data_IF_997843330422
#
_entry.id   IF_997843330422
#
_cell.length_a   1.000
_cell.length_b   1.000
_cell.length_c   1.000
_cell.angle_alpha   90.00
_cell.angle_beta   90.00
_cell.angle_gamma   90.00
#
_symmetry.space_group_name_H-M   'P 1'
#
loop_
_entity.id
_entity.type
_entity.pdbx_description
1 polymer ?
#
# COMPACT_ATOMS: atom_id res chain seq x y z
N UNK A 1 -12.56 -15.09 -10.10
CA UNK A 1 -11.18 -15.01 -9.63
C UNK A 1 -10.27 -13.34 -9.78
N UNK A 2 -10.92 -12.88 -10.84
CA UNK A 2 -10.14 -11.56 -11.16
C UNK A 2 -10.40 -10.54 -9.95
N UNK A 3 -11.56 -10.61 -9.25
CA UNK A 3 -12.11 -9.26 -8.64
C UNK A 3 -11.21 -9.31 -6.69
N UNK A 4 -10.82 -11.64 -6.41
CA UNK A 4 -10.53 -11.41 -5.17
C UNK A 4 -9.02 -11.58 -5.27
N UNK A 5 -8.67 -11.28 -6.48
CA UNK A 5 -7.34 -11.04 -6.42
C UNK A 5 -6.93 -9.64 -6.54
N UNK A 6 -7.71 -8.58 -7.00
CA UNK A 6 -7.42 -7.09 -6.42
C UNK A 6 -7.91 -6.92 -5.57
N UNK A 7 -8.63 -7.77 -4.75
CA UNK A 7 -8.92 -7.10 -3.35
C UNK A 7 -7.56 -7.65 -2.24
N UNK A 8 -6.94 -8.56 -2.91
CA UNK A 8 -5.69 -9.14 -2.30
C UNK A 8 -4.53 -8.17 -2.26
N UNK A 9 -4.00 -7.98 -3.43
CA UNK A 9 -3.51 -6.77 -4.16
C UNK A 9 -3.98 -5.48 -3.09
N UNK A 10 -5.32 -5.23 -2.60
CA UNK A 10 -4.87 -3.92 -1.81
C UNK A 10 -5.15 -4.04 -0.61
N UNK A 11 -5.45 -5.24 0.10
CA UNK A 11 -5.07 -5.24 1.51
C UNK A 11 -3.39 -5.70 1.77
N UNK A 12 -2.83 -6.28 0.58
CA UNK A 12 -1.29 -6.16 0.83
C UNK A 12 -0.73 -5.06 0.77
N UNK A 13 -1.16 -4.16 -0.19
CA UNK A 13 -0.76 -2.37 0.22
C UNK A 13 -0.62 -2.26 1.50
N UNK A 14 -2.34 -1.82 1.50
CA UNK A 14 -2.49 -1.64 2.84
C UNK A 14 -1.53 -1.97 4.17
N UNK A 15 -1.48 -3.39 4.21
CA UNK A 15 -0.55 -3.81 5.11
C UNK A 15 0.26 -3.64 4.72
N UNK A 16 1.72 -3.13 3.93
CA UNK A 16 2.96 -2.61 3.49
C UNK A 16 2.67 -1.19 4.55
N UNK A 17 1.95 -0.39 3.63
CA UNK A 17 1.66 1.26 4.23
C UNK A 17 1.91 0.87 5.98
N UNK A 18 0.81 0.09 6.15
CA UNK A 18 1.03 0.41 7.76
C UNK A 18 2.26 -0.32 8.72
N UNK A 19 2.93 -1.28 8.29
CA UNK A 19 3.93 -2.03 8.31
C UNK A 19 5.37 -0.59 8.54
N UNK A 20 5.14 -0.19 7.34
CA UNK A 20 6.20 1.14 6.66
C UNK A 20 5.86 2.23 7.80
N UNK A 21 4.50 2.66 8.46
CA UNK A 21 4.34 3.70 9.26
C UNK A 21 4.88 3.71 10.58
N UNK A 22 4.63 1.81 10.88
CA UNK A 22 5.49 1.76 12.34
C UNK A 22 6.73 1.47 12.13
N UNK A 23 7.74 1.71 11.27
CA UNK A 23 8.93 1.21 11.04
C UNK A 23 9.33 2.45 11.21
N UNK A 24 9.05 3.64 10.62
CA UNK A 24 9.21 5.14 10.61
C UNK A 24 8.88 5.19 12.04
N UNK A 25 7.89 4.86 12.62
CA UNK A 25 7.38 5.54 13.93
C UNK A 25 8.77 5.27 14.76
N UNK A 26 9.54 3.78 14.55
CA UNK A 26 10.15 3.31 15.38
C UNK A 26 11.72 4.02 15.31
N UNK A 27 11.59 4.62 14.03
CA UNK A 27 13.21 4.74 13.41
C UNK A 27 13.21 6.34 14.27
N UNK A 28 12.06 6.84 14.18
CA UNK A 28 12.28 8.27 14.42
C UNK A 28 12.71 8.76 16.56
N UNK A 29 11.93 7.27 16.68
CA UNK A 29 11.94 7.07 18.08
C UNK A 29 13.65 7.03 18.29
N UNK A 30 14.32 5.68 17.94
CA UNK A 30 15.85 5.77 17.79
C UNK A 30 16.85 6.89 17.22
N UNK A 31 16.18 7.90 16.46
CA UNK A 31 17.31 8.68 16.04
C UNK A 31 17.09 9.85 16.67
N UNK A 32 16.17 10.04 17.52
CA UNK A 32 16.24 10.92 18.90
C UNK A 32 16.96 10.54 19.55
N UNK A 33 16.89 9.45 20.14
CA UNK A 33 17.83 8.65 21.39
C UNK A 33 19.23 8.58 20.93
N UNK A 34 19.56 8.52 19.67
CA UNK A 34 20.67 8.56 19.32
C UNK A 34 21.48 9.77 18.71
N UNK A 35 20.81 10.82 18.10
CA UNK A 35 21.17 11.94 17.68
C UNK A 35 21.41 11.68 15.82
N UNK A 36 20.92 10.26 15.45
CA UNK A 36 21.15 10.15 13.67
C UNK A 36 19.79 10.85 13.27
N UNK A 37 19.87 10.97 12.00
CA UNK A 37 19.03 11.39 11.19
C UNK A 37 18.20 10.73 10.40
N UNK A 38 16.50 11.14 11.54
CA UNK A 38 15.48 10.56 11.12
C UNK A 38 14.89 10.07 9.34
N UNK A 39 15.73 10.84 8.91
CA UNK A 39 15.66 10.71 7.41
C UNK A 39 16.42 9.13 7.01
N UNK A 40 15.05 8.40 6.73
CA UNK A 40 15.38 7.04 5.80
C UNK A 40 14.62 6.80 4.77
N UNK A 41 15.22 6.76 3.46
CA UNK A 41 15.25 6.45 2.57
C UNK A 41 14.24 5.47 2.02
N UNK A 42 14.67 4.14 2.58
CA UNK A 42 14.30 3.16 2.75
C UNK A 42 12.92 2.89 2.86
N UNK A 43 12.73 3.46 3.98
CA UNK A 43 11.48 3.30 4.94
C UNK A 43 10.39 4.31 3.94
N UNK A 44 10.74 4.99 3.62
CA UNK A 44 10.06 6.23 2.32
C UNK A 44 9.21 5.26 1.18
N UNK A 45 10.29 4.39 0.66
CA UNK A 45 10.30 3.68 -0.09
C UNK A 45 9.53 2.20 0.06
N UNK A 46 9.67 1.68 1.13
CA UNK A 46 8.05 1.12 1.64
C UNK A 46 7.21 1.80 1.40
N UNK A 47 6.84 2.73 2.10
CA UNK A 47 5.96 3.54 2.09
C UNK A 47 4.84 3.28 1.26
N UNK A 48 5.73 4.28 0.08
CA UNK A 48 4.80 4.63 -1.44
C UNK A 48 5.07 3.21 -2.02
N UNK A 49 5.89 2.54 -2.18
CA UNK A 49 5.70 1.17 -2.47
C UNK A 49 3.98 0.32 -2.10
N UNK A 50 4.21 0.46 -0.82
CA UNK A 50 2.74 -0.01 -0.33
C UNK A 50 1.32 1.18 -0.59
N UNK A 51 1.19 2.37 -0.87
CA UNK A 51 0.71 3.05 -2.03
C UNK A 51 0.34 2.78 -2.79
N UNK A 52 1.66 2.61 -3.74
CA UNK A 52 1.40 2.56 -5.33
C UNK A 52 0.66 1.07 -5.87
N UNK A 53 0.96 0.13 -4.82
CA UNK A 53 0.35 -1.20 -4.90
C UNK A 53 -1.02 -1.07 -4.33
N UNK A 54 -1.52 -0.42 -3.09
CA UNK A 54 -3.04 -0.24 -3.11
C UNK A 54 -3.84 0.34 -4.01
N UNK A 55 -3.06 1.15 -4.92
CA UNK A 55 -3.67 2.45 -5.52
C UNK A 55 -3.89 1.14 -6.92
N UNK A 56 -2.99 0.43 -7.38
CA UNK A 56 -2.89 -0.37 -8.78
C UNK A 56 -4.05 -1.51 -7.90
N UNK A 57 -4.53 -1.76 -7.03
CA UNK A 57 -5.03 -2.95 -6.43
C UNK A 57 -6.88 -2.36 -6.69
N UNK A 58 -7.05 -0.91 -6.29
CA UNK A 58 -8.20 -0.08 -6.71
C UNK A 58 -8.44 0.15 -8.14
N UNK A 59 -7.43 0.41 -8.86
CA UNK A 59 -7.72 0.40 -11.03
C UNK A 59 -8.05 -1.15 -11.06
N UNK A 60 -7.84 -2.27 -10.76
CA UNK A 60 -7.85 -3.14 -10.94
C UNK A 60 -9.13 -3.17 -10.70
N UNK A 61 -9.88 -3.01 -9.15
CA UNK A 61 -11.49 -3.74 -9.48
C UNK A 61 -12.36 -2.72 -9.59
N UNK A 62 -11.67 -1.19 -10.53
CA UNK A 62 -12.27 -0.31 -10.99
C UNK A 62 -12.78 -0.97 -12.56
N UNK A 63 -11.98 -1.57 -12.82
CA UNK A 63 -11.61 -1.84 -14.33
C UNK A 63 -12.85 -3.47 -14.10
N UNK A 64 -12.44 -4.60 -13.12
CA UNK A 64 -13.47 -5.98 -13.10
C UNK A 64 -14.88 -5.29 -13.24
N UNK A 65 -15.06 -4.25 -12.14
CA UNK A 65 -16.63 -3.47 -12.42
C UNK A 65 -16.98 -3.13 -13.51
N UNK A 66 -16.34 -2.03 -14.21
CA UNK A 66 -16.66 -1.57 -15.76
C UNK A 66 -16.65 -2.29 -16.73
N UNK A 67 -15.62 -3.37 -16.50
CA UNK A 67 -15.88 -4.08 -17.94
C UNK A 67 -17.30 -5.45 -17.83
N UNK A 68 -17.94 -5.41 -16.95
CA UNK A 68 -18.53 -6.31 -16.98
C UNK A 68 -20.16 -6.48 -17.99
N UNK A 69 -20.49 -6.91 -18.72
CA UNK A 69 -21.27 -6.69 -19.54
C UNK A 69 -22.71 -6.25 -18.52
N UNK A 70 -23.25 -5.54 -19.76
CA UNK A 70 -24.75 -4.94 -19.31
C UNK A 70 -25.49 -6.42 -19.15
N UNK A 71 -26.41 -6.99 -18.50
CA UNK A 71 -27.87 -8.19 -18.39
C UNK A 71 -28.26 -7.99 -19.83
N UNK A 72 -28.41 -8.67 -20.74
CA UNK A 72 -29.21 -8.66 -21.63
C UNK A 72 -30.55 -9.05 -21.10
N UNK A 73 -31.50 -8.06 -20.83
CA UNK A 73 -32.91 -8.25 -20.22
C UNK A 73 -34.17 -9.23 -21.10
#
# INVERSE_FOLDING_TARGET
>A
MRLWLAIGVILFGLMTVGAGAVAMYRHAIIADETGISGWNPALWLVLFAGAAVFLLGTVQIADAVGSRPARPE
#
